data_IF_277738430953
#
_entry.id   IF_277738430953
#
_cell.length_a   1.000
_cell.length_b   1.000
_cell.length_c   1.000
_cell.angle_alpha   90.00
_cell.angle_beta   90.00
_cell.angle_gamma   90.00
#
_symmetry.space_group_name_H-M   'P 1'
#
loop_
_entity.id
_entity.type
_entity.pdbx_description
1 polymer ?
#
# COMPACT_ATOMS: atom_id res chain seq x y z
N UNK A 1 15.75 -9.85 0.61
CA UNK A 1 14.97 -9.25 0.83
C UNK A 1 15.42 -7.83 -0.10
N UNK A 2 14.99 -7.37 -0.77
CA UNK A 2 15.64 -6.08 -1.50
C UNK A 2 15.24 -4.68 -0.82
N UNK A 3 16.30 -3.85 -0.28
CA UNK A 3 15.72 -2.75 0.38
C UNK A 3 15.60 -1.81 -0.86
N UNK A 4 15.75 -1.48 -2.18
CA UNK A 4 15.48 -0.87 -3.36
C UNK A 4 13.74 -1.23 -3.38
N UNK A 5 13.40 -2.61 -3.52
CA UNK A 5 12.16 -2.31 -3.57
C UNK A 5 10.87 -2.42 -2.59
N UNK A 6 11.68 -2.42 -1.77
CA UNK A 6 10.85 -1.79 -0.44
C UNK A 6 10.70 -0.22 -0.40
N UNK A 7 12.02 0.73 -1.08
CA UNK A 7 12.15 1.77 -0.88
C UNK A 7 10.97 2.32 -1.84
N UNK A 8 10.83 2.15 -2.87
CA UNK A 8 10.24 2.19 -4.24
C UNK A 8 8.47 2.13 -3.85
N UNK A 9 8.13 0.92 -3.37
CA UNK A 9 7.08 0.72 -2.91
C UNK A 9 6.37 1.89 -1.75
N UNK A 10 7.33 1.71 -0.99
CA UNK A 10 6.68 2.84 0.11
C UNK A 10 6.85 3.86 -0.97
N UNK A 11 7.45 4.72 -1.30
CA UNK A 11 6.83 5.94 -2.26
C UNK A 11 5.86 5.89 -3.07
N UNK A 12 5.87 4.79 -3.82
CA UNK A 12 4.69 4.84 -4.39
C UNK A 12 3.83 4.45 -3.86
N UNK A 13 3.63 3.93 -2.97
CA UNK A 13 2.28 3.82 -2.26
C UNK A 13 2.25 5.35 -1.30
N UNK A 14 2.82 6.06 -0.51
CA UNK A 14 2.45 7.47 -0.36
C UNK A 14 2.25 8.07 -1.38
N UNK A 15 2.44 8.54 -2.46
CA UNK A 15 2.34 9.18 -3.53
C UNK A 15 0.96 9.13 -3.65
N UNK A 16 0.10 7.80 -3.82
CA UNK A 16 -1.14 7.11 -4.39
C UNK A 16 -1.76 8.00 -3.24
N UNK A 17 -1.48 7.79 -1.92
CA UNK A 17 -1.72 8.22 -0.66
C UNK A 17 -2.46 9.65 -0.52
N UNK A 18 -1.47 10.71 -1.04
CA UNK A 18 -1.07 11.21 -0.96
C UNK A 18 -2.41 12.50 -2.13
N UNK A 19 -2.17 11.57 -3.31
CA UNK A 19 -3.24 11.96 -4.22
C UNK A 19 -4.55 11.95 -3.82
N UNK A 20 -4.75 10.59 -3.06
CA UNK A 20 -6.17 10.42 -2.66
C UNK A 20 -6.29 11.11 -1.51
N UNK A 21 -5.76 11.29 -0.65
CA UNK A 21 -5.45 12.42 0.57
C UNK A 21 -5.81 14.47 -0.18
N UNK A 22 -5.18 14.73 -1.70
CA UNK A 22 -5.56 15.84 -2.18
C UNK A 22 -7.03 15.66 -2.57
N UNK A 23 -7.37 15.08 -3.39
CA UNK A 23 -8.68 14.19 -3.98
C UNK A 23 -9.77 14.40 -2.74
N UNK A 24 -9.61 14.06 -1.92
CA UNK A 24 -11.17 14.17 -0.48
C UNK A 24 -10.79 15.44 -0.30
N UNK A 25 -9.43 16.28 -0.22
CA UNK A 25 -9.55 17.42 0.21
C UNK A 25 -9.81 18.30 -0.70
N UNK A 26 -9.96 18.49 -2.24
CA UNK A 26 -10.72 19.28 -3.09
C UNK A 26 -12.24 18.80 -2.79
N UNK A 27 -13.05 17.68 -2.19
CA UNK A 27 -14.58 17.73 -2.21
C UNK A 27 -14.75 18.45 -0.80
N UNK A 28 -13.85 18.41 -0.20
CA UNK A 28 -14.15 19.56 1.03
C UNK A 28 -13.35 20.81 0.85
N UNK A 29 -13.29 21.25 -0.36
CA UNK A 29 -13.06 23.10 -0.75
C UNK A 29 -11.96 22.92 0.32
N UNK A 30 -10.64 22.11 0.11
CA UNK A 30 -9.61 22.57 1.44
C UNK A 30 -9.03 23.26 -0.08
N UNK A 31 -8.19 24.25 0.04
CA UNK A 31 -6.81 24.84 -0.52
C UNK A 31 -5.67 24.76 -0.82
N UNK A 32 -5.37 23.91 0.29
CA UNK A 32 -3.84 22.86 0.50
C UNK A 32 -3.70 21.90 1.30
N UNK A 33 -2.93 21.33 1.82
CA UNK A 33 -2.36 20.11 2.07
C UNK A 33 -1.12 20.51 2.65
N UNK A 34 -1.42 20.40 4.04
CA UNK A 34 -0.22 21.20 5.17
C UNK A 34 1.19 19.68 4.89
N UNK A 35 2.38 20.58 4.97
CA UNK A 35 3.62 20.04 4.95
C UNK A 35 3.61 18.98 5.86
N UNK A 36 3.63 19.17 7.30
CA UNK A 36 3.48 18.02 8.30
C UNK A 36 2.16 16.67 7.98
N UNK A 37 1.23 16.80 7.01
CA UNK A 37 0.15 15.57 6.40
C UNK A 37 1.60 15.04 5.97
N UNK A 38 2.14 15.58 4.85
CA UNK A 38 2.57 14.58 4.14
C UNK A 38 3.86 13.93 4.97
N UNK A 39 4.63 14.76 6.02
CA UNK A 39 5.51 13.23 6.81
C UNK A 39 4.66 12.18 7.78
N UNK A 40 3.67 13.00 8.11
CA UNK A 40 2.62 11.90 9.11
C UNK A 40 1.93 10.71 7.86
N UNK A 41 1.67 11.21 6.87
CA UNK A 41 1.25 10.23 5.97
C UNK A 41 2.45 9.19 5.21
N UNK A 42 3.67 9.54 5.39
CA UNK A 42 5.17 8.74 5.38
C UNK A 42 5.20 7.93 5.98
N UNK A 43 5.71 8.62 7.22
CA UNK A 43 5.18 7.67 8.50
C UNK A 43 4.66 6.75 8.99
N UNK A 44 3.22 6.78 8.82
CA UNK A 44 2.16 5.98 9.13
C UNK A 44 2.03 4.77 7.57
N UNK A 45 2.59 4.95 6.63
CA UNK A 45 2.66 3.92 5.31
C UNK A 45 4.13 3.25 5.38
N UNK A 46 4.89 3.83 6.34
CA UNK A 46 6.68 2.77 6.70
C UNK A 46 5.99 2.13 7.48
N UNK A 47 5.09 2.64 8.71
CA UNK A 47 4.56 1.57 9.78
C UNK A 47 4.04 0.21 9.01
N UNK A 48 2.91 0.12 8.21
CA UNK A 48 2.47 -0.19 7.76
C UNK A 48 3.20 -1.46 6.79
N UNK A 49 4.14 -0.66 5.96
CA UNK A 49 5.14 -1.57 5.52
C UNK A 49 5.44 -2.69 6.16
N UNK A 50 6.40 -1.88 7.06
CA UNK A 50 6.85 -2.73 8.22
C UNK A 50 5.86 -3.98 8.97
N UNK A 51 5.19 -3.58 9.31
CA UNK A 51 3.56 -4.66 9.76
C UNK A 51 3.43 -5.64 8.97
N UNK A 52 3.25 -5.13 7.75
CA UNK A 52 2.78 -6.08 6.69
C UNK A 52 3.97 -7.32 6.34
N UNK A 53 5.29 -6.53 6.45
CA UNK A 53 6.41 -7.40 6.44
C UNK A 53 6.49 -8.55 7.53
N UNK A 54 6.89 -8.17 8.65
CA UNK A 54 6.24 -8.72 9.78
C UNK A 54 5.05 -10.32 9.21
N UNK A 55 3.87 -9.37 8.77
CA UNK A 55 2.97 -10.69 9.34
C UNK A 55 2.82 -11.73 8.01
N UNK A 56 3.66 -11.36 6.56
CA UNK A 56 4.11 -11.69 5.54
C UNK A 56 4.90 -12.72 6.06
N UNK A 57 5.70 -12.61 6.93
CA UNK A 57 6.43 -14.14 7.77
C UNK A 57 5.57 -15.18 7.89
N UNK A 58 4.39 -14.98 8.66
CA UNK A 58 3.37 -15.93 8.95
C UNK A 58 3.19 -17.38 8.36
N UNK A 59 3.68 -17.07 7.01
CA UNK A 59 2.70 -17.54 5.56
C UNK A 59 1.68 -18.53 5.89
N UNK A 60 0.79 -17.53 5.78
CA UNK A 60 -0.90 -17.75 6.12
C UNK A 60 -1.08 -18.63 4.96
N UNK A 61 -2.16 -19.88 4.84
CA UNK A 61 -1.84 -20.68 3.94
C UNK A 61 -2.83 -19.75 2.76
N UNK A 62 -4.08 -19.64 3.75
CA UNK A 62 -5.49 -18.73 3.54
C UNK A 62 -5.26 -17.58 2.87
N UNK A 63 -5.60 -17.26 1.08
CA UNK A 63 -5.72 -15.94 0.81
C UNK A 63 -6.48 -15.31 1.58
N UNK A 64 -7.57 -15.48 1.78
CA UNK A 64 -8.96 -14.54 2.27
C UNK A 64 -8.56 -14.16 3.69
N UNK A 65 -8.02 -15.26 4.93
CA UNK A 65 -7.30 -14.75 6.00
C UNK A 65 -5.98 -13.59 5.98
N UNK A 66 -5.32 -13.56 4.82
CA UNK A 66 -3.92 -13.35 4.61
C UNK A 66 -4.49 -11.67 4.42
N UNK A 67 -5.39 -11.42 3.15
CA UNK A 67 -6.18 -10.14 2.79
C UNK A 67 -7.05 -9.43 4.00
N UNK A 68 -6.92 -10.53 5.03
CA UNK A 68 -8.69 -9.70 6.02
C UNK A 68 -7.33 -8.84 7.08
N UNK A 69 -6.22 -9.84 7.12
CA UNK A 69 -4.81 -8.93 8.50
C UNK A 69 -4.46 -7.85 7.71
N UNK A 70 -4.50 -8.10 6.81
CA UNK A 70 -3.29 -6.89 6.19
C UNK A 70 -4.13 -6.18 6.10
N UNK A 71 -5.49 -5.75 5.48
CA UNK A 71 -6.27 -4.77 5.78
C UNK A 71 -6.61 -3.85 7.27
N UNK A 72 -6.88 -5.21 7.91
CA UNK A 72 -6.93 -4.43 9.44
C UNK A 72 -5.69 -4.07 10.15
N UNK A 73 -4.48 -4.67 9.37
CA UNK A 73 -3.36 -3.93 10.07
C UNK A 73 -3.19 -2.48 8.96
N UNK A 74 -3.44 -1.84 8.20
CA UNK A 74 -3.43 -0.20 7.90
C UNK A 74 -4.86 0.42 8.24
N UNK A 75 -5.92 -0.07 8.69
CA UNK A 75 -6.77 0.41 9.21
C UNK A 75 -6.84 0.48 10.95
N UNK A 76 -6.01 -0.33 11.67
CA UNK A 76 -5.21 -0.18 12.66
C UNK A 76 -4.55 0.90 12.63
N UNK A 77 -3.66 1.25 11.75
CA UNK A 77 -2.40 2.18 12.03
C UNK A 77 -2.91 3.45 11.63
N UNK A 78 -3.54 3.25 10.59
CA UNK A 78 -4.34 4.70 10.33
C UNK A 78 -5.60 5.34 11.21
N UNK A 79 -5.77 4.47 11.79
CA UNK A 79 -6.75 5.26 13.23
C UNK A 79 -5.68 5.61 14.55
N UNK A 80 -4.70 4.77 14.49
CA UNK A 80 -4.01 4.76 15.41
C UNK A 80 -3.01 6.71 15.34
N UNK A 81 -2.78 6.52 13.98
CA UNK A 81 -2.19 7.49 13.67
C UNK A 81 -3.00 9.30 13.47
N UNK A 82 -4.39 8.67 13.42
CA UNK A 82 -5.37 9.61 13.75
C UNK A 82 -5.73 10.21 14.69
N UNK A 83 -5.54 9.15 15.31
CA UNK A 83 -6.24 9.70 17.59
C UNK A 83 -4.93 10.47 17.62
N UNK A 84 -3.36 9.72 16.83
CA UNK A 84 -2.53 10.67 17.94
C UNK A 84 -2.17 12.04 17.28
N UNK A 85 -2.52 12.17 15.73
CA UNK A 85 -2.05 13.72 15.17
C UNK A 85 -3.37 13.81 15.25
N UNK A 86 -4.46 13.78 15.98
CA UNK A 86 -5.87 14.60 16.00
C UNK A 86 -6.37 14.68 14.54
N UNK A 87 -6.16 13.72 13.25
CA UNK A 87 -6.92 13.78 12.38
C UNK A 87 -8.33 13.71 12.20
N UNK A 88 -8.98 13.20 12.63
CA UNK A 88 -10.18 12.92 13.27
C UNK A 88 -11.27 14.36 13.84
N UNK A 89 -10.62 15.22 13.85
CA UNK A 89 -11.01 16.72 13.73
C UNK A 89 -11.68 17.46 12.54
N UNK A 90 -10.95 16.66 11.36
CA UNK A 90 -10.85 17.34 10.03
C UNK A 90 -11.43 16.45 9.42
N UNK A 91 -11.17 14.79 9.49
CA UNK A 91 -11.30 13.72 8.59
C UNK A 91 -12.34 13.15 9.16
N UNK A 92 -13.60 12.44 8.76
CA UNK A 92 -14.35 11.24 9.64
C UNK A 92 -13.69 9.91 9.48
N UNK A 93 -13.99 9.46 10.61
CA UNK A 93 -12.98 8.13 10.60
C UNK A 93 -13.43 6.99 9.47
N UNK A 94 -14.78 7.18 9.09
CA UNK A 94 -15.24 6.15 7.84
C UNK A 94 -14.37 6.38 6.11
N UNK A 95 -14.13 7.86 6.42
CA UNK A 95 -13.28 8.24 4.71
C UNK A 95 -11.61 7.56 4.91
N UNK A 96 -11.28 7.24 6.16
CA UNK A 96 -9.81 6.56 6.59
C UNK A 96 -10.49 5.40 6.07
N UNK A 97 -11.24 4.42 6.43
CA UNK A 97 -11.72 3.09 6.21
C UNK A 97 -11.96 2.90 4.32
N UNK A 98 -12.85 3.64 3.95
CA UNK A 98 -12.79 3.70 2.33
C UNK A 98 -11.51 4.25 2.28
N UNK A 99 -10.30 4.92 2.51
CA UNK A 99 -9.10 5.11 2.00
C UNK A 99 -8.02 3.82 1.71
N UNK A 100 -8.94 3.26 2.93
CA UNK A 100 -7.68 1.74 3.19
C UNK A 100 -8.46 0.86 2.82
N UNK A 101 -9.33 0.82 1.85
CA UNK A 101 -9.69 -0.14 1.09
C UNK A 101 -9.17 0.13 -0.37
N UNK A 102 -9.52 1.14 -0.78
CA UNK A 102 -8.99 1.83 -2.10
C UNK A 102 -7.53 1.41 -2.24
N UNK A 103 -6.65 1.73 -1.03
CA UNK A 103 -5.52 1.81 -0.99
C UNK A 103 -4.46 0.24 -1.62
N UNK A 104 -5.37 -0.12 -0.45
CA UNK A 104 -5.32 -2.33 -0.48
C UNK A 104 -5.70 -2.62 -1.94
N UNK A 105 -6.79 -2.34 -2.46
CA UNK A 105 -7.28 -2.59 -3.75
C UNK A 105 -6.06 -2.11 -5.17
N UNK A 106 -5.67 -0.91 -5.30
CA UNK A 106 -4.81 -0.57 -5.57
C UNK A 106 -3.28 -0.99 -5.52
N UNK A 107 -2.83 -1.46 -4.61
CA UNK A 107 -1.59 -2.36 -3.96
C UNK A 107 -1.75 -3.87 -4.97
N UNK A 108 -3.02 -3.92 -4.43
CA UNK A 108 -3.32 -5.64 -5.16
C UNK A 108 -3.18 -5.75 -6.59
N UNK A 109 -3.77 -4.78 -7.35
CA UNK A 109 -3.63 -4.67 -8.79
C UNK A 109 -2.30 -4.16 -9.47
N UNK A 110 -1.35 -3.24 -8.55
CA UNK A 110 -0.06 -3.20 -9.14
C UNK A 110 0.86 -4.92 -8.53
N UNK A 111 0.13 -5.52 -7.60
CA UNK A 111 1.51 -6.48 -7.15
C UNK A 111 0.57 -7.45 -8.40
N UNK A 112 -0.77 -7.52 -8.84
CA UNK A 112 -1.20 -8.31 -9.81
C UNK A 112 -0.12 -8.25 -11.26
N UNK A 113 0.16 -7.14 -11.93
CA UNK A 113 0.86 -6.61 -12.54
C UNK A 113 1.88 -6.91 -12.60
N UNK A 114 2.61 -6.78 -11.62
CA UNK A 114 4.40 -7.40 -10.95
C UNK A 114 4.03 -8.32 -11.32
N UNK A 115 3.56 -9.75 -11.07
CA UNK A 115 3.78 -10.89 -10.66
C UNK A 115 3.59 -11.33 -12.55
N UNK A 116 2.48 -10.86 -13.21
CA UNK A 116 2.25 -11.04 -14.59
C UNK A 116 3.73 -10.54 -15.40
N UNK A 117 4.10 -9.87 -15.20
CA UNK A 117 5.18 -9.22 -15.89
C UNK A 117 6.70 -10.29 -15.33
N UNK A 118 6.63 -10.71 -14.06
CA UNK A 118 7.52 -12.01 -14.18
C UNK A 118 7.74 -13.12 -14.06
N UNK A 119 5.79 -13.29 -14.71
CA UNK A 119 5.79 -14.57 -15.15
C UNK A 119 6.22 -14.96 -17.04
N UNK A 120 5.64 -13.30 -17.33
CA UNK A 120 5.83 -13.24 -18.64
C UNK A 120 7.86 -13.54 -19.25
N UNK A 121 8.43 -12.71 -18.15
CA UNK A 121 9.71 -13.01 -18.03
C UNK A 121 10.42 -14.17 -17.98
N UNK A 122 10.01 -15.01 -16.75
CA UNK A 122 9.98 -16.40 -16.94
C UNK A 122 10.14 -17.44 -18.15
N UNK A 123 8.78 -17.37 -18.65
CA UNK A 123 8.06 -18.06 -19.54
C UNK A 123 9.03 -17.39 -21.21
N UNK A 124 9.97 -16.43 -21.20
CA UNK A 124 10.72 -15.82 -21.92
C UNK A 124 12.21 -16.67 -22.12
N UNK A 125 12.65 -16.66 -20.40
CA UNK A 125 13.92 -17.44 -20.49
C UNK A 125 13.68 -19.30 -20.62
N UNK A 126 12.76 -19.34 -20.31
CA UNK A 126 12.74 -21.03 -20.69
C UNK A 126 12.38 -21.44 -22.04
N UNK A 127 11.35 -20.13 -22.88
CA UNK A 127 11.82 -20.52 -24.10
C UNK A 127 13.10 -20.06 -25.12
N UNK A 128 13.73 -19.35 -24.65
CA UNK A 128 14.95 -19.37 -25.47
C UNK A 128 15.75 -20.71 -24.71
N UNK A 129 15.64 -21.03 -22.95
CA UNK A 129 16.41 -22.22 -23.22
C UNK A 129 16.39 -23.53 -23.97
N UNK A 130 14.91 -23.71 -24.21
CA UNK A 130 14.38 -24.70 -24.93
C UNK A 130 14.96 -24.65 -26.37
N UNK A 131 14.97 -23.53 -27.24
CA UNK A 131 15.51 -23.23 -28.50
C UNK A 131 17.07 -23.16 -28.44
N UNK A 132 17.86 -23.26 -27.23
CA UNK A 132 19.25 -23.37 -27.14
C UNK A 132 19.31 -25.29 -26.99
N UNK A 133 18.44 -25.84 -26.98
CA UNK A 133 18.74 -27.73 -26.94
C UNK A 133 18.19 -28.29 -27.93
N UNK A 134 17.51 -27.33 -28.69
CA UNK A 134 16.98 -28.02 -30.50
C UNK A 134 17.58 -27.52 -31.43
#
# INVERSE_FOLDING_TARGET
>A
MHIKKFIVNLFATTGISLVLLATIALFYKAEALYIPTLFQTLGANLVIHLCLLLLHRLELKNLILEASLDISVVIITLTVFGAVFNWFTSTPVWILIVMSFIMYGISLLLNLMSMKKEAEEINALIQRRNKKRN
#
